data_IF_762252779042
#
_entry.id   IF_762252779042
#
_cell.length_a   1.000
_cell.length_b   1.000
_cell.length_c   1.000
_cell.angle_alpha   90.00
_cell.angle_beta   90.00
_cell.angle_gamma   90.00
#
_symmetry.space_group_name_H-M   'P 1'
#
loop_
_entity.id
_entity.type
_entity.pdbx_description
1 polymer ?
#
# COMPACT_ATOMS: atom_id res chain seq x y z
N UNK A 1 -17.75 9.57 -21.90
CA UNK A 1 -18.49 8.29 -21.32
C UNK A 1 -18.86 7.98 -20.47
N UNK A 2 -19.70 7.34 -20.75
CA UNK A 2 -21.38 7.08 -19.28
C UNK A 2 -21.00 6.34 -18.22
N UNK A 3 -20.58 7.37 -17.25
CA UNK A 3 -20.60 7.07 -16.07
C UNK A 3 -19.66 5.53 -15.50
N UNK A 4 -19.10 5.01 -16.50
CA UNK A 4 -18.47 3.40 -16.20
C UNK A 4 -17.21 3.07 -15.94
N UNK A 5 -16.31 3.98 -16.05
CA UNK A 5 -14.84 4.04 -15.32
C UNK A 5 -14.62 2.76 -16.83
N UNK A 6 -13.50 2.11 -16.32
CA UNK A 6 -12.26 1.41 -17.21
C UNK A 6 -13.60 -0.01 -17.09
N UNK A 7 -13.91 -0.60 -17.90
CA UNK A 7 -14.75 -1.85 -17.59
C UNK A 7 -13.81 -2.82 -18.68
N UNK A 8 -12.55 -2.23 -19.78
CA UNK A 8 -11.85 -3.33 -20.41
C UNK A 8 -10.84 -3.74 -19.72
N UNK A 9 -10.16 -4.73 -20.36
CA UNK A 9 -8.87 -5.57 -19.78
C UNK A 9 -7.27 -4.53 -19.57
N UNK A 10 -7.76 -3.05 -20.33
CA UNK A 10 -6.95 -2.18 -20.33
C UNK A 10 -7.57 -1.09 -19.92
N UNK A 11 -6.59 0.05 -19.32
CA UNK A 11 -7.07 1.41 -18.84
C UNK A 11 -7.20 2.49 -20.34
N UNK A 12 -8.38 3.45 -19.77
CA UNK A 12 -8.19 4.46 -21.07
C UNK A 12 -7.11 5.33 -21.22
N UNK A 13 -5.87 5.13 -20.26
CA UNK A 13 -4.59 6.09 -20.13
C UNK A 13 -3.54 5.26 -20.69
N UNK A 14 -4.01 4.04 -20.84
CA UNK A 14 -2.87 3.50 -21.76
C UNK A 14 -2.09 2.31 -20.82
N UNK A 15 -2.84 1.79 -19.36
CA UNK A 15 -2.31 1.12 -18.52
C UNK A 15 -3.28 -0.37 -19.13
N UNK A 16 -1.66 -1.22 -19.41
CA UNK A 16 -1.82 -3.13 -19.27
C UNK A 16 -2.71 -3.17 -18.29
N UNK A 17 -3.30 -4.35 -18.66
CA UNK A 17 -3.68 -5.28 -17.63
C UNK A 17 -2.84 -6.49 -16.45
N UNK A 18 -1.46 -6.46 -17.52
CA UNK A 18 -0.34 -6.49 -16.70
C UNK A 18 0.40 -5.90 -15.92
N UNK A 19 0.39 -3.80 -16.14
CA UNK A 19 1.00 -3.38 -14.94
C UNK A 19 -0.18 -3.11 -14.17
N UNK A 20 -1.33 -3.30 -14.02
CA UNK A 20 -2.95 -2.99 -13.15
C UNK A 20 -2.73 -3.76 -11.93
N UNK A 21 -2.45 -5.27 -13.03
CA UNK A 21 -1.91 -6.36 -11.59
C UNK A 21 -0.77 -6.18 -11.17
N UNK A 22 0.50 -5.87 -11.52
CA UNK A 22 1.69 -5.14 -10.94
C UNK A 22 1.43 -4.48 -9.79
N UNK A 23 0.39 -3.69 -10.01
CA UNK A 23 0.09 -1.75 -9.40
C UNK A 23 -0.72 -2.85 -7.84
N UNK A 24 -1.64 -3.36 -8.05
CA UNK A 24 -2.31 -4.67 -6.83
C UNK A 24 -1.12 -5.18 -6.22
N UNK A 25 -0.47 -6.02 -6.86
CA UNK A 25 0.34 -7.01 -6.21
C UNK A 25 2.01 -6.04 -5.20
N UNK A 26 1.98 -4.70 -6.13
CA UNK A 26 2.94 -3.80 -5.07
C UNK A 26 2.05 -3.21 -4.47
N UNK A 27 0.80 -2.82 -4.25
CA UNK A 27 -0.01 -2.05 -2.86
C UNK A 27 -0.50 -3.34 -1.98
N UNK A 28 -0.53 -4.31 -2.02
CA UNK A 28 -0.15 -5.52 -1.49
C UNK A 28 1.17 -6.10 -0.65
N UNK A 29 1.85 -5.80 -1.23
CA UNK A 29 3.19 -5.97 -0.78
C UNK A 29 3.31 -4.47 0.28
N UNK A 30 3.12 -3.47 0.24
CA UNK A 30 3.50 -2.75 1.01
C UNK A 30 2.33 -2.91 2.32
N UNK A 31 0.89 -3.04 2.10
CA UNK A 31 0.20 -3.45 3.31
C UNK A 31 0.97 -4.33 3.95
N UNK A 32 1.52 -5.64 3.31
CA UNK A 32 2.29 -6.74 3.86
C UNK A 32 3.56 -6.11 4.55
N UNK A 33 4.26 -5.27 4.19
CA UNK A 33 5.34 -4.55 4.78
C UNK A 33 4.52 -4.05 6.03
N UNK A 34 3.60 -3.02 5.79
CA UNK A 34 3.06 -2.60 7.03
C UNK A 34 2.60 -3.09 8.21
N UNK A 35 2.07 -4.64 8.38
CA UNK A 35 1.80 -5.32 9.00
C UNK A 35 3.36 -5.86 9.50
N UNK A 36 4.48 -6.08 8.94
CA UNK A 36 5.15 -6.64 9.76
C UNK A 36 5.86 -5.84 9.85
N UNK A 37 6.13 -4.35 9.94
CA UNK A 37 6.45 -3.13 11.30
C UNK A 37 5.63 -3.02 12.14
N UNK A 38 4.06 -3.67 12.37
CA UNK A 38 2.90 -3.49 13.20
C UNK A 38 2.74 -1.91 13.27
N UNK A 39 2.03 -1.64 12.13
CA UNK A 39 1.90 -0.33 12.06
C UNK A 39 2.69 1.18 12.16
N UNK A 40 3.70 0.58 11.60
CA UNK A 40 5.09 1.57 11.84
C UNK A 40 5.71 1.68 13.10
N UNK A 41 5.45 0.68 14.27
CA UNK A 41 6.21 0.87 15.47
C UNK A 41 7.81 -0.11 15.49
N UNK A 42 7.88 -0.65 14.64
CA UNK A 42 9.63 -1.38 14.36
C UNK A 42 9.87 -1.19 13.00
N UNK A 43 8.82 0.33 12.07
CA UNK A 43 9.61 0.68 10.71
C UNK A 43 10.99 1.14 11.01
N UNK A 44 11.79 0.46 9.93
CA UNK A 44 13.49 1.26 9.56
C UNK A 44 12.94 2.49 8.28
N UNK A 45 13.94 2.94 8.41
CA UNK A 45 14.01 4.33 7.37
C UNK A 45 13.78 4.07 5.83
N UNK A 46 14.46 2.39 5.83
CA UNK A 46 13.86 2.11 4.26
C UNK A 46 12.72 1.51 4.25
N UNK A 47 11.89 1.06 4.86
CA UNK A 47 10.46 0.26 5.33
C UNK A 47 9.70 1.88 4.56
N UNK A 48 9.58 3.32 6.11
CA UNK A 48 9.37 4.52 5.73
C UNK A 48 9.20 4.55 3.98
N UNK A 49 10.67 4.74 3.57
CA UNK A 49 10.83 5.07 2.30
C UNK A 49 10.24 4.24 0.80
N UNK A 50 10.39 2.55 1.25
CA UNK A 50 9.48 2.22 0.26
C UNK A 50 7.96 1.99 0.21
N UNK A 51 7.34 2.71 1.60
CA UNK A 51 5.88 3.06 1.63
C UNK A 51 5.32 3.81 0.80
N UNK A 52 6.48 4.97 0.55
CA UNK A 52 6.34 6.08 0.00
C UNK A 52 6.51 5.80 -1.29
N UNK A 53 7.63 5.78 -1.80
CA UNK A 53 8.40 5.18 -3.01
C UNK A 53 7.12 4.35 -4.00
N UNK A 54 7.02 3.18 -2.95
CA UNK A 54 5.49 2.43 -3.74
C UNK A 54 4.77 3.10 -3.72
N UNK A 55 3.97 3.50 -2.81
CA UNK A 55 2.45 4.58 -3.01
C UNK A 55 2.34 5.39 -4.30
N UNK A 56 3.47 6.51 -4.13
CA UNK A 56 3.49 7.02 -5.24
C UNK A 56 3.91 6.23 -6.96
N UNK A 57 4.60 5.70 -6.75
CA UNK A 57 4.97 4.46 -7.93
C UNK A 57 2.95 4.24 -8.44
N UNK A 58 2.02 3.96 -7.61
CA UNK A 58 0.76 3.45 -7.89
C UNK A 58 -0.01 4.66 -8.01
N UNK A 59 0.01 5.97 -8.19
CA UNK A 59 -0.59 6.86 -8.64
C UNK A 59 -0.55 6.76 -9.94
N UNK A 60 -2.10 7.69 -10.34
CA UNK A 60 -2.39 7.52 -11.92
C UNK A 60 -1.48 8.11 -13.01
N UNK A 61 -0.86 7.42 -13.63
CA UNK A 61 0.76 7.70 -14.95
C UNK A 61 1.49 8.18 -14.22
N UNK A 62 1.40 7.43 -13.65
CA UNK A 62 3.36 8.01 -12.76
C UNK A 62 4.08 6.82 -13.31
N UNK A 63 3.94 5.36 -13.12
CA UNK A 63 4.55 4.11 -13.52
C UNK A 63 3.94 3.20 -14.41
N UNK A 64 4.26 3.26 -15.21
CA UNK A 64 3.41 1.81 -16.50
C UNK A 64 4.56 1.13 -16.84
N UNK A 65 6.13 0.85 -16.02
CA UNK A 65 7.41 0.24 -16.24
C UNK A 65 7.28 -1.28 -15.52
N UNK A 66 6.94 -2.06 -16.18
CA UNK A 66 6.42 -3.34 -15.24
C UNK A 66 8.06 -3.91 -14.35
N UNK A 67 8.95 -3.69 -15.49
CA UNK A 67 10.47 -4.06 -14.86
C UNK A 67 10.64 -2.99 -13.15
N UNK A 68 10.46 -2.00 -13.62
CA UNK A 68 10.65 -1.24 -12.39
C UNK A 68 9.80 -1.48 -11.44
N UNK A 69 8.37 -2.03 -10.88
CA UNK A 69 7.65 -1.96 -10.60
C UNK A 69 7.80 -3.53 -9.41
N UNK A 70 8.07 -4.42 -10.80
CA UNK A 70 9.02 -6.05 -10.00
C UNK A 70 9.95 -5.54 -9.07
N UNK A 71 10.94 -4.82 -9.72
CA UNK A 71 12.18 -4.61 -9.07
C UNK A 71 12.17 -4.38 -7.36
N UNK A 72 11.26 -3.15 -7.39
CA UNK A 72 10.15 -2.16 -5.83
C UNK A 72 9.37 -3.34 -5.15
N UNK A 73 8.56 -4.47 -5.95
CA UNK A 73 7.67 -5.17 -5.19
C UNK A 73 9.47 -6.42 -4.44
N UNK A 74 10.57 -6.58 -5.14
CA UNK A 74 11.20 -7.03 -4.58
C UNK A 74 12.54 -6.52 -3.63
N UNK A 75 12.49 -5.40 -3.64
CA UNK A 75 13.06 -4.46 -2.10
C UNK A 75 12.09 -4.79 -1.00
N UNK A 76 10.42 -4.54 -1.72
CA UNK A 76 9.75 -4.13 -0.20
C UNK A 76 9.39 -5.98 0.17
N UNK A 77 9.58 -7.04 -0.54
CA UNK A 77 9.70 -8.58 0.10
C UNK A 77 11.39 -8.48 1.07
N UNK A 78 12.29 -8.29 0.03
CA UNK A 78 13.58 -8.51 0.74
C UNK A 78 13.58 -7.15 2.38
N UNK A 79 12.75 -6.29 2.30
CA UNK A 79 12.67 -5.26 3.26
C UNK A 79 12.20 -6.27 4.17
N UNK A 80 10.71 -6.22 3.94
CA UNK A 80 9.96 -7.25 5.24
C UNK A 80 10.20 -8.85 5.62
N UNK A 81 11.03 -9.59 4.78
CA UNK A 81 12.14 -10.55 5.54
C UNK A 81 13.08 -10.53 6.70
N UNK A 82 13.44 -9.09 6.56
CA UNK A 82 14.55 -9.10 7.34
C UNK A 82 13.76 -8.03 8.75
N UNK A 83 13.01 -7.89 8.43
CA UNK A 83 11.65 -7.29 9.79
C UNK A 83 10.90 -8.52 10.82
N UNK A 84 10.72 -9.66 9.53
CA UNK A 84 10.57 -10.70 10.80
C UNK A 84 11.43 -12.07 11.05
N UNK A 85 11.81 -12.10 12.03
CA UNK A 85 12.57 -13.26 12.34
C UNK A 85 11.93 -14.42 12.34
N UNK A 86 12.95 -14.93 11.47
CA UNK A 86 12.71 -16.70 10.79
C UNK A 86 11.94 -17.56 11.94
N UNK A 87 11.00 -17.05 12.22
CA UNK A 87 9.65 -17.89 12.13
C UNK A 87 10.17 -19.46 12.60
N UNK A 88 11.15 -20.38 12.48
CA UNK A 88 11.37 -21.98 12.50
C UNK A 88 9.91 -22.68 13.54
N UNK A 89 9.47 -21.88 14.54
CA UNK A 89 8.36 -22.52 15.32
C UNK A 89 7.15 -22.47 15.23
N UNK A 90 6.69 -21.61 14.03
CA UNK A 90 5.03 -21.74 13.53
C UNK A 90 5.05 -22.73 12.82
N UNK A 91 4.55 -23.49 12.77
CA UNK A 91 3.46 -24.51 12.14
C UNK A 91 2.47 -24.08 11.04
N UNK A 92 2.51 -22.95 10.88
CA UNK A 92 1.71 -21.93 9.74
C UNK A 92 2.39 -20.91 9.37
N UNK A 93 2.26 -20.50 7.69
CA UNK A 93 2.36 -18.74 8.00
C UNK A 93 2.40 -17.70 8.48
N UNK A 94 2.98 -17.24 9.52
CA UNK A 94 2.13 -16.33 10.23
C UNK A 94 1.70 -15.19 9.19
N UNK A 95 0.56 -14.93 9.19
CA UNK A 95 -0.24 -13.90 8.68
C UNK A 95 0.37 -12.50 8.17
N UNK A 96 1.08 -12.13 9.33
CA UNK A 96 1.68 -10.47 9.32
C UNK A 96 2.87 -10.75 8.14
N UNK A 97 3.45 -12.06 7.27
CA UNK A 97 4.05 -12.10 6.17
C UNK A 97 3.74 -11.69 5.24
N UNK A 98 2.27 -12.59 4.51
CA UNK A 98 1.95 -12.25 3.89
C UNK A 98 1.56 -11.27 3.49
N UNK A 99 2.04 -11.32 1.44
CA UNK A 99 0.82 -9.58 0.89
C UNK A 99 -0.59 -9.59 1.40
N UNK A 100 -1.02 -8.39 1.34
CA UNK A 100 -2.41 -8.39 1.37
C UNK A 100 -3.18 -8.66 -0.02
N UNK A 101 -4.13 -9.56 -0.45
CA UNK A 101 -4.62 -9.94 -1.32
C UNK A 101 -6.04 -8.45 -1.75
N UNK A 102 -5.67 -7.80 -2.78
CA UNK A 102 -6.26 -6.28 -3.46
C UNK A 102 -7.50 -7.18 -3.68
N UNK A 103 -8.02 -8.60 -3.71
CA UNK A 103 -9.32 -8.84 -3.83
C UNK A 103 -10.19 -8.80 -2.71
N UNK A 104 -9.76 -8.99 -1.56
CA UNK A 104 -10.37 -8.96 -0.18
C UNK A 104 -10.88 -7.72 -0.11
N UNK A 105 -9.98 -6.63 -0.86
CA UNK A 105 -10.57 -4.86 -0.50
C UNK A 105 -11.92 -4.79 -1.15
N UNK A 106 -11.50 -5.29 -2.49
CA UNK A 106 -12.86 -5.04 -3.70
C UNK A 106 -13.59 -5.69 -3.51
N UNK A 107 -14.04 -6.90 -2.92
CA UNK A 107 -14.77 -7.65 -2.53
C UNK A 107 -15.63 -7.59 -1.13
N UNK A 108 -14.89 -7.14 -0.50
CA UNK A 108 -15.78 -5.82 1.31
C UNK A 108 -17.16 -5.41 0.93
N UNK A 109 -17.83 -5.33 2.50
CA UNK A 109 -18.83 -4.73 2.22
C UNK A 109 -18.56 -3.36 1.76
N UNK A 110 -20.02 -2.84 1.12
CA UNK A 110 -20.16 -1.70 0.52
C UNK A 110 -19.50 -0.59 1.82
N UNK A 111 -19.38 -0.46 2.49
CA UNK A 111 -19.12 0.59 3.41
C UNK A 111 -17.84 0.42 4.21
N UNK A 112 -17.17 -0.81 4.36
CA UNK A 112 -16.13 -1.32 4.40
C UNK A 112 -15.19 -0.87 3.35
N UNK A 113 -15.84 -1.71 2.34
CA UNK A 113 -14.68 -1.10 0.75
C UNK A 113 -14.51 0.22 0.67
N UNK A 114 -15.57 1.36 0.87
CA UNK A 114 -15.94 2.76 0.72
C UNK A 114 -14.42 3.32 1.56
N UNK A 115 -14.18 2.74 2.86
CA UNK A 115 -14.00 3.68 3.94
C UNK A 115 -12.27 3.50 3.53
N UNK A 116 -11.60 1.87 3.40
CA UNK A 116 -10.59 1.89 2.94
C UNK A 116 -9.94 2.36 1.55
N UNK A 117 -11.23 2.16 0.81
CA UNK A 117 -10.53 3.15 -0.85
C UNK A 117 -10.54 4.59 -0.16
N UNK A 118 -11.37 5.08 0.51
CA UNK A 118 -10.74 6.44 0.67
C UNK A 118 -9.29 6.82 1.23
N UNK A 119 -9.34 5.60 2.23
CA UNK A 119 -8.18 5.63 2.60
C UNK A 119 -6.57 5.50 2.08
N UNK A 120 -6.78 4.37 1.04
CA UNK A 120 -6.12 4.13 -0.17
C UNK A 120 -5.61 5.13 -1.07
N UNK A 121 -6.42 5.95 -1.49
CA UNK A 121 -6.40 7.59 -2.43
C UNK A 121 -5.90 8.34 -1.54
N UNK A 122 -6.43 8.66 0.13
CA UNK A 122 -6.02 9.62 0.51
C UNK A 122 -4.32 9.44 0.28
N UNK A 123 -3.78 8.25 1.11
CA UNK A 123 -2.24 8.05 1.37
C UNK A 123 -1.85 7.95 -0.14
N UNK A 124 -1.67 7.90 -1.34
CA UNK A 124 -1.75 7.67 -2.52
C UNK A 124 -1.45 9.28 -2.80
N UNK A 125 -2.30 10.11 -2.79
CA UNK A 125 -2.18 12.00 -2.43
C UNK A 125 -1.16 12.27 -1.85
N UNK A 126 -1.12 11.40 -0.82
CA UNK A 126 -0.03 12.21 0.56
C UNK A 126 1.14 12.01 -0.47
N UNK A 127 1.54 10.25 -1.24
CA UNK A 127 2.78 10.01 -1.38
C UNK A 127 3.15 10.81 -2.38
N UNK A 128 1.94 11.36 -3.37
CA UNK A 128 3.03 12.13 -4.12
C UNK A 128 3.63 13.71 -3.95
N UNK A 129 3.28 13.93 -2.56
CA UNK A 129 3.83 15.18 -1.94
C UNK A 129 5.19 14.53 -1.25
N UNK A 130 4.87 13.59 -0.45
CA UNK A 130 6.30 13.27 0.40
C UNK A 130 7.19 12.50 -0.43
N UNK A 131 6.95 12.08 -2.13
CA UNK A 131 8.19 11.41 -2.62
C UNK A 131 8.52 12.77 -2.63
N UNK A 132 8.45 14.01 -2.81
CA UNK A 132 8.90 14.99 -4.17
C UNK A 132 9.66 15.60 -2.87
N UNK A 133 9.01 16.01 -1.48
CA UNK A 133 10.07 16.18 -0.53
C UNK A 133 10.97 15.12 0.06
N UNK A 134 11.28 13.70 0.08
CA UNK A 134 11.72 13.21 0.32
C UNK A 134 13.15 12.93 -0.94
N UNK A 135 12.81 13.35 -1.73
CA UNK A 135 14.03 13.74 -3.04
C UNK A 135 14.67 14.70 -2.64
N UNK A 136 14.10 15.84 -2.13
CA UNK A 136 14.89 16.56 -1.96
C UNK A 136 15.50 16.81 -0.84
N UNK A 137 15.45 16.25 0.16
CA UNK A 137 16.24 15.44 1.21
C UNK A 137 15.28 15.99 2.61
N UNK A 138 14.21 16.21 2.77
CA UNK A 138 12.99 16.22 3.69
C UNK A 138 12.24 15.32 3.92
N UNK A 139 12.49 14.60 5.22
CA UNK A 139 11.50 13.49 5.55
C UNK A 139 10.52 13.96 6.97
N UNK A 140 9.57 13.49 7.52
CA UNK A 140 8.55 13.83 9.13
C UNK A 140 8.37 12.60 9.35
N UNK A 141 8.87 12.51 10.74
CA UNK A 141 8.67 11.13 11.12
C UNK A 141 6.79 10.59 11.64
N UNK A 142 6.00 11.82 11.83
CA UNK A 142 4.81 11.74 12.12
C UNK A 142 4.11 11.40 10.69
N UNK A 143 4.57 11.86 9.98
CA UNK A 143 3.99 11.34 8.32
C UNK A 143 4.55 10.12 7.61
N UNK A 144 5.79 9.58 8.18
CA UNK A 144 6.07 8.45 8.01
C UNK A 144 5.11 7.27 8.62
N UNK A 145 5.17 7.71 9.90
CA UNK A 145 4.14 6.78 10.89
C UNK A 145 2.85 6.90 10.47
N UNK A 146 2.70 7.81 9.75
CA UNK A 146 0.78 8.05 9.24
C UNK A 146 1.00 6.90 8.19
N UNK A 147 1.66 6.65 7.33
CA UNK A 147 1.75 6.05 5.62
C UNK A 147 1.55 4.43 6.26
N UNK A 148 2.37 4.57 7.51
CA UNK A 148 2.87 2.64 8.12
C UNK A 148 1.46 2.16 8.42
N UNK A 149 0.60 3.06 9.52
CA UNK A 149 -0.80 2.86 10.09
C UNK A 149 -1.56 2.85 9.19
N UNK A 150 -2.02 3.90 8.21
CA UNK A 150 -3.05 3.41 7.09
C UNK A 150 -2.88 2.73 6.04
N UNK A 151 -1.64 1.95 5.93
CA UNK A 151 -1.36 0.97 5.25
C UNK A 151 -1.68 -0.32 6.26
N UNK A 152 -1.87 -0.80 7.28
CA UNK A 152 -2.24 -1.20 8.01
C UNK A 152 -3.58 -1.62 8.26
N UNK A 153 -3.85 -0.72 8.58
CA UNK A 153 -5.54 0.00 8.97
C UNK A 153 -6.33 -0.87 7.48
N UNK A 154 -6.01 -0.67 6.29
CA UNK A 154 -6.31 -1.07 5.02
C UNK A 154 -6.18 -2.85 4.83
N UNK A 155 -4.74 -3.55 5.95
CA UNK A 155 -4.84 -4.57 6.13
C UNK A 155 -5.70 -5.63 6.84
N UNK A 156 -6.25 -4.49 8.05
CA UNK A 156 -6.58 -5.54 8.85
C UNK A 156 -8.24 -5.83 9.16
N UNK A 157 -8.86 -6.52 9.74
CA UNK A 157 -10.33 -7.18 9.73
C UNK A 157 -11.36 -6.03 10.63
N UNK A 158 -10.90 -4.68 10.38
CA UNK A 158 -11.60 -3.66 10.91
C UNK A 158 -12.99 -3.14 10.37
N UNK A 159 -13.92 -2.63 11.51
CA UNK A 159 -15.56 -2.19 11.09
C UNK A 159 -15.12 -0.65 10.68
N UNK A 160 -16.28 -0.21 10.88
CA UNK A 160 -16.17 0.91 10.80
C UNK A 160 -16.12 1.80 11.64
N UNK A 161 -15.84 1.68 13.18
CA UNK A 161 -15.48 2.60 13.90
C UNK A 161 -13.67 2.44 13.93
N UNK A 162 -13.10 1.74 13.77
CA UNK A 162 -11.67 1.71 13.44
C UNK A 162 -11.13 2.48 11.85
N UNK A 163 -12.13 2.49 11.36
CA UNK A 163 -11.73 2.87 9.83
C UNK A 163 -12.12 4.50 9.88
N UNK A 164 -12.91 4.48 10.57
CA UNK A 164 -13.43 6.33 10.19
C UNK A 164 -12.16 7.18 10.79
N UNK A 165 -11.95 7.72 12.16
CA UNK A 165 -10.54 7.73 12.56
C UNK A 165 -10.03 7.76 11.37
N UNK A 166 -9.58 7.04 11.08
CA UNK A 166 -7.80 6.85 10.01
C UNK A 166 -8.22 8.13 8.56
N UNK A 167 -9.24 7.33 8.08
CA UNK A 167 -10.22 8.53 7.15
C UNK A 167 -10.24 9.96 7.34
N UNK A 168 -10.74 10.28 8.45
CA UNK A 168 -10.52 11.80 9.22
C UNK A 168 -9.24 12.22 8.93
N UNK A 169 -8.19 11.36 9.73
CA UNK A 169 -6.54 11.86 9.80
C UNK A 169 -6.00 11.90 8.47
N UNK A 170 -6.77 11.11 7.42
CA UNK A 170 -5.71 11.84 5.54
C UNK A 170 -6.45 12.25 5.30
N UNK A 171 -7.68 13.31 5.40
CA UNK A 171 -8.69 13.96 4.39
C UNK A 171 -7.79 15.72 5.54
#
# INVERSE_FOLDING_TARGET
AACTGCTGKAGVCGKTADVAQLQDELTGALIGLARATDGGMQATPEAWRLMIEGLFTTVTNVNFNEKTIRELIGRVHAEKAQLVPDCSSCAAPCGRTSDYDMNLLWSADEDIRSLKSLILFGVRGMAAYAHHAMVLGYTDDEVNRFFAKALFAIGEDWGMEELLPIVMEVG
#
